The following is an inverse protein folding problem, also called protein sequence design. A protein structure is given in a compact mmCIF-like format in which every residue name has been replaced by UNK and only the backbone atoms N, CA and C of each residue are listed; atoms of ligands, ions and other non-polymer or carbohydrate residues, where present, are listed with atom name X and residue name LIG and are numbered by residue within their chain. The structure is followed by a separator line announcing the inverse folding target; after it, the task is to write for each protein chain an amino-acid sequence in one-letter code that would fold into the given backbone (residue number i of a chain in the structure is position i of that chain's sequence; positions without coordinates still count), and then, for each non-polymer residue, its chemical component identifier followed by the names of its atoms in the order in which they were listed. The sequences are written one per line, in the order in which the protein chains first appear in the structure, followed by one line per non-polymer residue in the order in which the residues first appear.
data_IF_119606479959
#
_entry.id   IF_119606479959
#
_cell.length_a   1.000
_cell.length_b   1.000
_cell.length_c   1.000
_cell.angle_alpha   90.00
_cell.angle_beta   90.00
_cell.angle_gamma   90.00
#
_symmetry.space_group_name_H-M   'P 1'
#
loop_
_entity.id
_entity.type
_entity.pdbx_description
1 polymer ?
#
# COMPACT_ATOMS: atom_id res chain seq x y z
N UNK A 1 19.54 2.76 -3.98
CA UNK A 1 18.56 2.44 -3.60
C UNK A 1 18.81 0.60 -2.56
N UNK A 2 19.06 -0.43 -3.59
CA UNK A 2 19.21 -1.39 -3.02
C UNK A 2 20.19 -1.42 -2.03
N UNK A 3 21.63 -0.83 -1.75
CA UNK A 3 22.43 -0.62 -1.28
C UNK A 3 22.26 0.32 -0.09
N UNK A 4 21.35 1.72 -0.01
CA UNK A 4 20.79 1.76 1.15
C UNK A 4 19.88 1.29 1.59
N UNK A 5 18.96 0.22 1.52
CA UNK A 5 18.35 -1.06 2.28
C UNK A 5 18.94 -2.01 2.80
N UNK A 6 19.92 -3.01 2.75
CA UNK A 6 20.81 -3.19 2.76
C UNK A 6 21.88 -2.41 4.13
N UNK A 7 21.93 -1.71 3.74
CA UNK A 7 23.04 -0.61 5.02
C UNK A 7 21.72 -0.71 6.28
N UNK A 8 20.62 0.43 6.01
CA UNK A 8 19.65 0.14 6.78
C UNK A 8 18.84 -1.31 6.99
N UNK A 9 19.20 -2.09 6.83
CA UNK A 9 18.70 -3.66 7.21
C UNK A 9 19.72 -4.18 8.39
N UNK A 10 20.86 -3.68 7.76
CA UNK A 10 22.10 -4.15 8.59
C UNK A 10 22.63 -3.60 9.25
N UNK A 11 22.06 -2.50 9.55
CA UNK A 11 22.19 -0.98 10.80
C UNK A 11 21.12 -1.75 12.02
N UNK A 12 19.75 -1.65 11.55
CA UNK A 12 19.01 -2.69 12.30
C UNK A 12 19.37 -3.83 12.97
N UNK A 13 19.34 -4.69 12.02
CA UNK A 13 20.20 -5.82 12.70
C UNK A 13 21.08 -5.77 13.65
N UNK A 14 22.12 -4.96 13.33
CA UNK A 14 23.34 -4.57 14.53
C UNK A 14 22.82 -3.62 15.35
N UNK A 15 22.12 -2.93 15.33
CA UNK A 15 20.94 -2.06 16.65
C UNK A 15 20.54 -3.20 17.57
N UNK A 16 20.26 -4.14 17.64
CA UNK A 16 19.27 -4.73 18.40
C UNK A 16 20.00 -6.22 19.03
N UNK A 17 19.25 -6.51 20.04
CA UNK A 17 20.01 -8.27 20.54
C UNK A 17 19.79 -9.19 19.61
N UNK A 18 20.55 -10.07 19.95
CA UNK A 18 20.16 -11.58 19.68
C UNK A 18 18.76 -11.99 19.58
N UNK A 19 18.42 -11.77 20.42
CA UNK A 19 16.48 -12.81 20.84
C UNK A 19 15.39 -11.76 19.86
N UNK A 20 15.92 -10.52 19.59
CA UNK A 20 15.18 -9.52 18.64
C UNK A 20 15.21 -9.71 17.24
N UNK A 21 16.76 -10.17 16.97
CA UNK A 21 16.98 -10.68 15.94
C UNK A 21 16.57 -11.86 15.12
N UNK A 22 16.27 -13.02 16.36
CA UNK A 22 15.51 -14.31 15.69
C UNK A 22 14.04 -13.60 15.54
N UNK A 23 13.66 -12.92 16.22
CA UNK A 23 12.14 -12.54 16.04
C UNK A 23 12.39 -11.58 14.73
N UNK A 24 13.32 -11.31 14.48
CA UNK A 24 13.05 -10.26 13.30
C UNK A 24 12.79 -11.06 12.23
N UNK A 25 13.75 -12.35 12.16
CA UNK A 25 14.22 -13.22 10.80
C UNK A 25 13.55 -14.32 10.62
N UNK A 26 13.11 -14.69 9.51
CA UNK A 26 12.18 -15.98 9.11
C UNK A 26 13.15 -16.29 7.96
N UNK A 27 13.20 -17.73 7.59
CA UNK A 27 13.90 -18.08 6.05
C UNK A 27 13.00 -17.24 4.75
N UNK A 28 13.17 -17.88 4.05
CA UNK A 28 13.08 -17.43 2.84
C UNK A 28 11.58 -18.26 2.38
N UNK A 29 10.64 -18.10 2.85
CA UNK A 29 9.42 -18.55 2.80
C UNK A 29 8.05 -18.07 2.13
N UNK A 30 7.72 -19.21 1.45
CA UNK A 30 6.81 -18.31 0.27
C UNK A 30 5.64 -18.25 0.80
N UNK A 31 5.30 -19.04 1.75
CA UNK A 31 3.60 -18.89 2.10
C UNK A 31 3.72 -17.56 3.58
N UNK A 32 4.86 -17.20 4.52
CA UNK A 32 4.96 -16.39 5.21
C UNK A 32 4.88 -14.89 4.46
N UNK A 33 6.20 -14.89 4.11
CA UNK A 33 6.03 -13.62 2.84
C UNK A 33 5.01 -13.02 2.08
N UNK A 34 4.45 -13.87 2.01
CA UNK A 34 2.64 -13.90 0.93
C UNK A 34 1.44 -13.76 2.10
N UNK A 35 1.77 -14.05 3.57
CA UNK A 35 0.98 -13.80 4.66
C UNK A 35 0.80 -12.14 5.00
N UNK A 36 -0.50 -11.60 4.35
CA UNK A 36 -0.01 -10.10 4.95
C UNK A 36 -2.04 -9.81 5.16
N UNK A 37 -1.69 -9.12 6.05
CA UNK A 37 -3.47 -8.32 6.57
C UNK A 37 -3.36 -6.49 6.33
N UNK A 38 -4.23 -6.37 6.09
CA UNK A 38 -4.31 -4.88 6.40
C UNK A 38 -5.30 -4.17 7.19
N UNK A 39 -5.96 -5.44 7.87
CA UNK A 39 -6.68 -5.48 8.72
C UNK A 39 -5.96 -5.79 10.02
N UNK A 40 -6.73 -5.79 11.70
CA UNK A 40 -6.06 -6.20 12.59
C UNK A 40 -6.01 -7.64 12.97
N UNK A 41 -4.93 -7.82 12.66
CA UNK A 41 -5.17 -9.64 12.61
C UNK A 41 -3.48 -9.84 13.46
N UNK A 42 -2.87 -11.36 13.93
CA UNK A 42 -1.68 -11.75 14.53
C UNK A 42 -0.40 -11.54 13.29
N UNK A 43 0.63 -11.23 13.68
CA UNK A 43 1.51 -11.20 12.79
C UNK A 43 2.72 -11.57 13.39
N UNK A 44 3.99 -11.99 12.27
CA UNK A 44 5.15 -12.58 12.65
C UNK A 44 5.99 -11.06 12.16
N UNK A 45 7.06 -11.33 13.57
CA UNK A 45 7.93 -10.38 13.06
C UNK A 45 8.05 -9.49 13.87
N UNK A 46 9.49 -8.34 14.40
CA UNK A 46 9.51 -8.14 15.62
C UNK A 46 8.76 -6.80 15.63
N UNK A 47 7.59 -6.52 16.61
CA UNK A 47 7.12 -5.39 16.70
C UNK A 47 7.67 -4.18 17.32
N UNK A 48 7.21 -2.84 16.95
CA UNK A 48 7.50 -1.71 17.42
C UNK A 48 7.95 -1.40 18.55
N UNK A 49 6.39 -2.05 19.60
CA UNK A 49 6.43 -2.33 20.68
C UNK A 49 7.53 -3.02 21.54
N UNK A 50 8.18 -4.21 20.91
CA UNK A 50 9.59 -4.67 21.24
C UNK A 50 10.50 -4.09 21.76
N UNK A 51 10.87 -2.70 20.90
CA UNK A 51 11.50 -1.63 20.50
C UNK A 51 12.14 -0.65 21.40
N UNK A 52 13.17 0.08 21.50
CA UNK A 52 13.60 1.18 22.14
C UNK A 52 13.66 2.78 21.59
N UNK A 53 13.66 3.70 21.77
CA UNK A 53 14.11 4.67 21.13
C UNK A 53 14.74 4.50 19.51
N UNK A 54 16.35 3.94 19.83
CA UNK A 54 16.78 3.81 18.70
C UNK A 54 16.58 2.76 17.51
N UNK A 55 15.93 1.52 18.68
CA UNK A 55 15.98 0.52 17.74
C UNK A 55 14.63 1.06 16.94
N UNK A 56 13.96 1.67 17.19
CA UNK A 56 12.28 2.32 16.42
C UNK A 56 13.10 2.72 15.27
N UNK A 57 13.92 3.89 15.40
CA UNK A 57 14.50 4.94 14.12
C UNK A 57 15.25 3.94 13.80
N UNK A 58 16.16 3.05 13.69
CA UNK A 58 16.70 1.47 12.81
C UNK A 58 15.30 1.20 11.68
N UNK A 59 14.14 0.41 12.58
CA UNK A 59 12.91 0.61 11.38
C UNK A 59 12.66 1.16 10.36
N UNK A 60 12.14 2.25 11.12
CA UNK A 60 12.11 3.49 10.13
C UNK A 60 12.89 3.69 9.21
N UNK A 61 14.26 3.99 9.89
CA UNK A 61 15.64 3.96 8.18
C UNK A 61 15.54 2.76 7.23
N UNK A 62 15.23 1.73 7.45
CA UNK A 62 14.21 0.17 6.70
C UNK A 62 13.26 0.69 5.92
N UNK A 63 12.37 1.50 6.46
CA UNK A 63 10.73 2.13 5.56
C UNK A 63 11.02 3.26 5.11
N UNK A 64 11.89 4.22 5.48
CA UNK A 64 12.25 4.89 4.53
C UNK A 64 13.37 4.40 3.28
N UNK A 65 14.22 3.48 3.70
CA UNK A 65 14.93 3.18 2.17
C UNK A 65 13.56 2.50 1.06
N UNK A 66 12.56 2.37 1.39
CA UNK A 66 11.93 1.87 0.42
C UNK A 66 10.55 2.79 -0.30
N UNK A 67 10.10 3.84 0.77
CA UNK A 67 9.66 4.48 0.52
C UNK A 67 9.93 5.93 0.38
N UNK A 68 9.09 6.78 -0.27
CA UNK A 68 9.35 8.17 -0.18
C UNK A 68 9.01 9.07 0.69
N UNK A 69 9.50 10.60 1.20
CA UNK A 69 9.41 11.32 2.02
C UNK A 69 7.80 11.09 2.36
N UNK A 70 6.80 11.67 1.66
CA UNK A 70 5.66 12.05 1.56
C UNK A 70 4.84 10.46 1.59
N UNK A 71 5.41 9.71 1.48
CA UNK A 71 4.72 8.16 1.76
C UNK A 71 5.06 7.70 3.16
N UNK A 72 6.29 8.19 3.83
CA UNK A 72 6.90 8.02 5.18
C UNK A 72 5.69 9.15 6.50
N UNK A 73 5.49 9.89 5.41
CA UNK A 73 4.25 11.01 6.58
C UNK A 73 3.35 10.49 6.40
N UNK A 74 2.57 9.88 5.14
CA UNK A 74 1.46 9.04 5.74
C UNK A 74 1.58 7.55 6.65
N UNK A 75 2.82 7.08 6.04
CA UNK A 75 2.55 6.05 7.57
C UNK A 75 2.59 6.19 8.49
N UNK A 76 3.36 7.58 9.15
CA UNK A 76 3.28 8.03 10.01
C UNK A 76 2.20 8.36 10.93
N UNK A 77 1.36 9.00 10.01
CA UNK A 77 0.14 9.35 9.96
C UNK A 77 -1.23 8.65 10.32
N UNK A 78 -1.25 7.41 9.69
CA UNK A 78 -1.89 6.18 9.67
C UNK A 78 -1.51 5.44 11.05
N UNK A 79 -0.08 5.18 11.22
CA UNK A 79 0.01 4.96 12.87
C UNK A 79 -0.50 5.49 14.06
N UNK A 80 -0.33 7.07 13.94
CA UNK A 80 -0.95 7.82 14.92
C UNK A 80 -2.54 7.78 14.60
N UNK A 81 -3.23 7.30 13.67
CA UNK A 81 -4.45 7.18 13.54
C UNK A 81 -5.15 6.31 14.36
N UNK A 82 -4.36 5.01 14.84
CA UNK A 82 -4.47 4.17 15.78
C UNK A 82 -5.32 4.62 17.31
N UNK A 83 -4.55 5.65 17.73
CA UNK A 83 -4.65 6.72 18.83
C UNK A 83 -6.08 7.17 18.64
N UNK A 84 -6.21 7.72 17.73
CA UNK A 84 -7.91 8.42 17.45
C UNK A 84 -8.66 7.44 17.28
N UNK A 85 -8.55 6.16 16.43
CA UNK A 85 -9.38 5.42 15.96
C UNK A 85 -10.00 4.51 17.54
N UNK A 86 -8.63 4.44 18.53
CA UNK A 86 -9.12 4.20 19.71
C UNK A 86 -10.23 4.82 20.34
N UNK A 87 -9.50 6.78 20.88
CA UNK A 87 -11.05 7.15 21.47
C UNK A 87 -12.05 7.05 20.66
N UNK A 88 -12.03 7.38 19.31
CA UNK A 88 -13.39 7.37 18.65
C UNK A 88 -14.23 6.33 18.93
N UNK A 89 -13.64 5.14 18.93
CA UNK A 89 -13.90 3.57 19.29
C UNK A 89 -14.79 3.44 20.75
N UNK A 90 -13.76 4.06 21.46
CA UNK A 90 -13.95 4.29 23.18
C UNK A 90 -15.58 5.05 23.35
N UNK A 91 -16.03 6.35 22.58
CA UNK A 91 -16.85 7.09 22.72
C UNK A 91 -18.40 6.63 21.69
N UNK A 92 -18.21 5.75 20.89
CA UNK A 92 -19.27 4.86 20.44
C UNK A 92 -19.34 5.34 19.04
N UNK A 93 -18.19 6.53 18.63
CA UNK A 93 -18.21 6.72 16.95
C UNK A 93 -17.97 6.38 15.95
N UNK A 94 -17.09 5.17 15.91
CA UNK A 94 -17.03 4.17 15.18
C UNK A 94 -17.90 2.94 14.97
N UNK A 95 -17.84 2.20 13.94
CA UNK A 95 -18.78 1.60 13.65
C UNK A 95 -18.41 0.35 13.85
N UNK A 96 -19.13 -0.56 15.02
CA UNK A 96 -19.38 -1.82 15.51
C UNK A 96 -18.18 -2.53 15.31
N UNK A 97 -17.68 -2.40 16.17
CA UNK A 97 -16.23 -3.62 17.11
C UNK A 97 -17.03 -5.23 16.81
N UNK A 98 -16.82 -6.11 15.98
CA UNK A 98 -17.15 -7.09 16.15
C UNK A 98 -16.37 -7.67 17.97
N UNK A 99 -17.82 -8.17 18.60
CA UNK A 99 -17.28 -8.36 20.43
C UNK A 99 -16.00 -9.39 20.53
N UNK A 100 -15.48 -10.56 19.89
CA UNK A 100 -14.81 -11.00 19.94
C UNK A 100 -13.35 -11.03 18.98
N UNK A 101 -13.31 -10.40 18.39
CA UNK A 101 -12.46 -10.11 17.11
C UNK A 101 -11.17 -9.28 17.03
N UNK A 102 -11.31 -7.85 17.91
CA UNK A 102 -10.79 -6.80 17.58
C UNK A 102 -9.01 -7.09 18.24
N UNK A 103 -8.21 -7.49 18.16
CA UNK A 103 -7.01 -6.50 18.89
C UNK A 103 -7.11 -5.41 19.05
N UNK A 104 -6.04 -4.91 20.34
CA UNK A 104 -6.40 -3.31 20.86
C UNK A 104 -6.02 -2.20 19.31
N UNK A 105 -6.04 -1.26 19.52
CA UNK A 105 -5.68 0.02 18.53
C UNK A 105 -4.29 0.19 19.60
N UNK A 106 -3.52 0.08 18.86
CA UNK A 106 -1.88 0.27 18.96
C UNK A 106 -1.18 0.84 18.10
N UNK A 107 -0.47 2.17 18.30
CA UNK A 107 0.54 2.52 17.57
C UNK A 107 1.63 1.74 17.52
N UNK A 108 2.26 0.91 18.48
CA UNK A 108 3.29 0.03 18.59
C UNK A 108 3.24 -1.07 17.97
N UNK A 109 2.27 -1.55 17.69
CA UNK A 109 1.71 -3.21 16.93
C UNK A 109 2.14 -3.04 15.35
N UNK A 110 3.10 -2.19 15.02
CA UNK A 110 3.73 -2.89 13.57
C UNK A 110 5.06 -3.17 13.61
N UNK A 111 4.59 -4.16 12.88
CA UNK A 111 5.78 -5.23 12.48
C UNK A 111 6.80 -5.26 11.55
N UNK A 112 8.09 -5.12 11.52
CA UNK A 112 9.38 -5.95 10.74
C UNK A 112 9.40 -6.97 10.89
N UNK A 113 9.56 -7.93 9.44
CA UNK A 113 9.79 -9.01 9.05
C UNK A 113 11.16 -8.77 7.90
N UNK A 114 12.07 -9.61 8.10
CA UNK A 114 13.28 -10.48 7.03
C UNK A 114 12.88 -11.70 6.97
N UNK A 115 13.02 -11.82 5.61
CA UNK A 115 13.00 -12.80 4.84
C UNK A 115 14.36 -13.28 4.22
N UNK A 116 14.65 -14.91 4.23
CA UNK A 116 15.75 -15.42 4.10
C UNK A 116 17.32 -14.20 4.51
N UNK A 117 18.51 -14.52 3.98
CA UNK A 117 19.92 -13.88 4.53
C UNK A 117 20.08 -12.52 3.76
N UNK A 118 20.16 -11.19 4.11
CA UNK A 118 20.39 -10.20 3.42
C UNK A 118 21.99 -10.25 3.26
N UNK A 119 22.84 -10.95 4.09
CA UNK A 119 24.07 -10.96 3.97
C UNK A 119 24.85 -11.73 2.55
N UNK A 120 23.46 -12.79 2.30
CA UNK A 120 23.90 -13.72 1.28
C UNK A 120 24.03 -13.58 -0.23
N UNK A 121 24.01 -14.31 -0.75
CA UNK A 121 24.16 -14.44 -2.81
C UNK A 121 22.69 -14.76 -3.24
N UNK A 122 21.47 -15.39 -1.56
CA UNK A 122 20.57 -15.48 -2.47
C UNK A 122 19.75 -14.41 -2.19
N UNK A 123 18.12 -14.87 -2.70
CA UNK A 123 16.78 -13.96 -2.14
C UNK A 123 16.52 -13.71 -1.15
N UNK A 124 16.03 -12.21 -0.77
CA UNK A 124 16.14 -11.76 0.22
C UNK A 124 14.52 -10.84 0.18
N UNK A 125 14.32 -10.64 1.48
CA UNK A 125 12.81 -9.65 1.63
C UNK A 125 12.79 -9.11 2.86
N UNK A 126 11.96 -8.26 3.00
CA UNK A 126 11.38 -7.22 3.94
C UNK A 126 10.38 -6.91 3.70
N UNK A 127 9.30 -6.80 5.04
CA UNK A 127 8.09 -6.59 5.21
C UNK A 127 7.59 -5.80 6.51
N UNK A 128 7.09 -4.61 6.29
CA UNK A 128 6.49 -3.56 7.11
C UNK A 128 4.95 -3.72 7.35
N UNK A 129 4.66 -4.06 8.04
CA UNK A 129 2.75 -3.78 8.50
C UNK A 129 2.63 -3.78 9.73
N UNK A 130 0.75 -3.08 9.69
CA UNK A 130 0.09 -3.15 10.84
C UNK A 130 -0.88 -2.91 10.23
N UNK A 131 -1.88 -2.97 11.28
CA UNK A 131 -3.62 -2.29 10.76
C UNK A 131 -3.26 -0.90 10.08
N UNK A 132 -4.11 -1.42 8.60
CA UNK A 132 -3.72 -0.12 7.43
C UNK A 132 -2.32 -0.03 6.50
N UNK A 133 -0.95 -0.55 7.53
CA UNK A 133 -0.12 -0.17 6.06
C UNK A 133 1.00 -1.75 5.80
N UNK A 134 1.02 -1.95 4.83
CA UNK A 134 1.69 -3.12 4.24
C UNK A 134 2.93 -2.95 3.09
N UNK A 135 4.28 -2.92 3.43
CA UNK A 135 5.41 -2.35 2.52
C UNK A 135 6.07 -3.85 2.23
N UNK A 136 5.89 -4.41 0.90
CA UNK A 136 6.71 -5.49 0.79
C UNK A 136 7.45 -4.84 0.48
N UNK A 137 9.17 -5.32 -0.17
CA UNK A 137 9.90 -5.53 -1.03
C UNK A 137 10.83 -6.76 -0.94
N UNK A 138 11.59 -7.46 -1.85
CA UNK A 138 12.30 -8.70 -2.61
C UNK A 138 13.03 -8.01 -3.21
N UNK A 139 14.36 -8.50 -2.61
CA UNK A 139 15.52 -8.66 -3.56
C UNK A 139 16.12 -9.82 -3.83
N UNK A 140 16.06 -9.91 -5.29
CA UNK A 140 16.94 -10.53 -6.30
C UNK A 140 17.78 -10.54 -7.11
N UNK A 141 19.01 -10.71 -6.87
CA UNK A 141 20.44 -10.52 -7.79
C UNK A 141 20.25 -8.87 -8.17
N UNK A 142 20.23 -8.37 -6.70
CA UNK A 142 20.09 -6.91 -6.51
C UNK A 142 19.13 -6.20 -7.56
N UNK A 143 18.31 -6.63 -7.73
CA UNK A 143 16.97 -6.57 -8.51
C UNK A 143 15.91 -6.44 -7.63
N UNK A 144 14.82 -5.01 -7.42
CA UNK A 144 14.08 -4.73 -5.77
C UNK A 144 12.06 -5.15 -6.82
N UNK A 145 11.57 -5.49 -6.31
CA UNK A 145 10.55 -5.50 -5.97
C UNK A 145 9.74 -5.41 -4.54
N UNK A 146 9.28 -3.56 -5.15
CA UNK A 146 8.62 -3.50 -4.08
C UNK A 146 7.06 -3.30 -3.53
N UNK A 147 6.08 -4.76 -4.29
CA UNK A 147 4.73 -4.78 -4.36
C UNK A 147 4.60 -5.90 -3.61
N UNK A 148 3.64 -6.32 -3.04
CA UNK A 148 2.40 -4.92 -2.81
C UNK A 148 2.86 -4.18 -1.95
N UNK A 149 1.91 -3.45 -1.93
CA UNK A 149 2.13 -1.67 -1.35
C UNK A 149 0.94 -1.25 -1.01
N UNK A 150 0.53 -1.77 0.32
CA UNK A 150 -1.00 -1.38 0.57
C UNK A 150 -0.75 0.02 2.01
N UNK A 151 -1.77 0.80 1.74
CA UNK A 151 -2.13 1.75 3.16
C UNK A 151 -3.46 1.85 2.96
N UNK A 152 -3.78 2.07 4.27
CA UNK A 152 -5.38 2.60 4.76
C UNK A 152 -5.38 4.03 5.52
N UNK A 153 -6.60 4.30 5.68
CA UNK A 153 -6.76 5.52 6.75
C UNK A 153 -8.25 5.14 6.86
N UNK A 154 -8.20 5.16 8.78
CA UNK A 154 -9.25 4.59 9.51
C UNK A 154 -9.10 5.65 10.79
N UNK A 155 -9.59 6.60 11.11
CA UNK A 155 -10.63 7.79 10.06
C UNK A 155 -10.13 7.95 8.42
N UNK A 156 -10.39 8.23 7.31
CA UNK A 156 -9.95 8.79 6.35
C UNK A 156 -9.73 10.32 6.25
N UNK A 157 -10.73 10.82 6.98
CA UNK A 157 -10.69 12.38 7.65
C UNK A 157 -10.77 12.52 8.97
N UNK A 158 -10.11 13.22 9.48
CA UNK A 158 -10.17 13.53 10.72
C UNK A 158 -10.73 15.35 10.82
N UNK A 159 -11.87 15.92 10.99
CA UNK A 159 -11.88 17.24 11.31
C UNK A 159 -12.38 17.98 12.82
N UNK A 160 -12.09 18.96 13.12
CA UNK A 160 -12.17 19.51 14.21
C UNK A 160 -12.34 21.14 13.79
N UNK A 161 -13.84 21.32 13.94
CA UNK A 161 -14.63 22.42 13.91
C UNK A 161 -14.94 22.87 12.57
N UNK A 162 -15.56 21.46 11.40
CA UNK A 162 -14.81 21.96 10.18
C UNK A 162 -13.64 22.02 9.32
N UNK A 163 -12.58 21.99 9.84
CA UNK A 163 -11.50 21.60 9.48
C UNK A 163 -10.87 20.39 9.57
N UNK A 164 -10.39 20.33 7.80
CA UNK A 164 -9.47 18.98 8.56
C UNK A 164 -8.31 19.23 8.79
N UNK A 165 -8.19 18.29 9.73
CA UNK A 165 -6.70 17.97 10.80
C UNK A 165 -6.12 17.09 9.92
N UNK A 166 -6.01 15.65 9.60
CA UNK A 166 -5.18 14.90 8.72
C UNK A 166 -6.55 14.07 7.73
N UNK A 167 -5.87 13.86 6.68
CA UNK A 167 -6.77 13.19 5.48
C UNK A 167 -5.57 12.45 5.08
N UNK A 168 -4.76 11.54 5.12
CA UNK A 168 -3.40 11.19 4.46
C UNK A 168 -3.71 10.39 3.37
N UNK A 169 -4.77 10.16 2.88
CA UNK A 169 -5.09 9.67 1.30
C UNK A 169 -5.63 10.19 0.87
N UNK A 170 -6.09 11.55 0.72
CA UNK A 170 -6.69 12.56 0.13
C UNK A 170 -6.38 13.54 -1.05
N UNK A 171 -4.91 13.08 -1.34
CA UNK A 171 -4.67 13.73 -2.14
C UNK A 171 -5.09 13.05 -3.74
N UNK A 172 -4.65 11.71 -3.75
CA UNK A 172 -5.18 10.88 -4.80
C UNK A 172 -6.44 10.76 -4.97
N UNK A 173 -7.57 10.62 -3.78
CA UNK A 173 -8.83 10.79 -4.03
C UNK A 173 -9.14 12.05 -4.75
N UNK A 174 -8.68 13.41 -4.65
CA UNK A 174 -8.59 14.51 -4.97
C UNK A 174 -8.48 14.88 -6.47
N UNK A 175 -7.10 13.92 -6.68
CA UNK A 175 -6.72 14.11 -8.07
C UNK A 175 -7.81 12.64 -8.88
N UNK A 176 -8.08 11.45 -8.79
CA UNK A 176 -8.41 10.93 -9.07
C UNK A 176 -10.60 11.57 -9.70
N UNK A 177 -10.90 12.31 -8.58
CA UNK A 177 -11.87 12.79 -8.61
C UNK A 177 -12.33 14.49 -9.82
N UNK A 178 -10.85 14.84 -10.12
CA UNK A 178 -10.50 16.00 -10.77
C UNK A 178 -10.39 15.23 -12.10
N UNK A 179 -9.53 14.04 -12.58
CA UNK A 179 -9.51 13.21 -13.82
C UNK A 179 -10.55 12.89 -14.23
N UNK A 180 -11.75 12.10 -13.21
CA UNK A 180 -13.29 11.99 -13.57
C UNK A 180 -13.88 13.21 -14.19
N UNK A 181 -13.74 14.21 -13.26
CA UNK A 181 -14.77 15.52 -13.92
C UNK A 181 -14.08 16.14 -15.44
N UNK A 182 -12.58 15.65 -15.57
CA UNK A 182 -11.96 16.37 -16.54
C UNK A 182 -12.26 15.60 -17.71
N UNK A 183 -12.39 14.45 -17.78
CA UNK A 183 -12.73 13.72 -18.91
C UNK A 183 -14.05 13.56 -19.84
N UNK A 184 -14.21 14.24 -21.18
CA UNK A 184 -15.18 14.37 -22.09
C UNK A 184 -16.53 13.48 -21.72
N UNK A 185 -17.71 13.90 -21.96
CA UNK A 185 -18.81 12.87 -22.26
C UNK A 185 -18.51 11.20 -22.21
N UNK A 186 -18.55 10.93 -23.48
CA UNK A 186 -18.33 9.59 -23.67
C UNK A 186 -16.75 8.82 -23.12
N UNK A 187 -15.95 9.39 -22.68
CA UNK A 187 -14.92 9.07 -22.32
C UNK A 187 -15.30 9.12 -21.10
N UNK A 188 -15.25 9.77 -19.96
CA UNK A 188 -16.65 9.68 -18.63
C UNK A 188 -17.05 8.57 -17.94
N UNK A 189 -18.24 8.07 -19.40
CA UNK A 189 -18.97 6.78 -19.24
C UNK A 189 -18.21 5.88 -19.66
N UNK A 190 -17.51 5.70 -20.12
CA UNK A 190 -16.32 4.55 -20.40
C UNK A 190 -15.46 3.93 -19.36
N UNK A 191 -15.32 5.62 -18.27
CA UNK A 191 -14.62 5.32 -17.12
C UNK A 191 -15.26 4.41 -15.99
N UNK A 192 -16.41 5.38 -16.08
CA UNK A 192 -17.63 4.47 -14.98
C UNK A 192 -17.83 3.21 -15.41
N UNK A 193 -17.55 1.81 -14.35
CA UNK A 193 -17.53 0.90 -15.39
C UNK A 193 -18.95 0.06 -14.13
N UNK A 194 -19.12 0.77 -12.80
CA UNK A 194 -20.37 0.96 -11.87
C UNK A 194 -20.74 1.65 -11.04
N UNK A 195 -22.23 1.51 -10.80
CA UNK A 195 -22.79 3.05 -10.13
C UNK A 195 -22.72 2.59 -8.66
N UNK A 196 -22.50 1.44 -8.03
CA UNK A 196 -21.82 1.27 -6.97
C UNK A 196 -20.57 0.74 -6.96
N UNK A 197 -20.21 1.60 -5.88
CA UNK A 197 -18.53 1.10 -5.43
C UNK A 197 -18.82 -0.70 -4.42
N UNK A 198 -17.51 -1.36 -5.25
CA UNK A 198 -17.34 -2.53 -4.21
C UNK A 198 -17.23 -1.93 -2.85
N UNK A 199 -17.35 -2.79 -1.64
CA UNK A 199 -17.15 -2.74 -0.08
C UNK A 199 -16.40 -2.47 0.14
N UNK A 200 -14.83 -2.78 -0.56
CA UNK A 200 -13.48 -2.98 -0.19
C UNK A 200 -12.91 -2.69 -1.69
N UNK A 201 -11.04 -2.79 -1.73
CA UNK A 201 -10.52 -3.28 -3.14
C UNK A 201 -11.36 -4.75 -3.42
N UNK A 202 -10.67 -4.92 -4.66
CA UNK A 202 -11.26 -5.89 -5.27
C UNK A 202 -10.07 -7.01 -5.06
N UNK A 203 -9.15 -6.98 -4.94
CA UNK A 203 -8.18 -8.04 -4.71
C UNK A 203 -7.49 -8.29 -3.72
N UNK A 204 -8.16 -7.38 -2.76
CA UNK A 204 -7.98 -7.84 -1.19
C UNK A 204 -6.74 -8.19 -1.31
N UNK A 205 -6.42 -8.84 0.36
CA UNK A 205 -5.08 -9.21 0.38
C UNK A 205 -4.48 -10.81 0.24
N UNK A 206 -5.02 -11.13 -1.59
CA UNK A 206 -4.84 -12.36 -2.23
C UNK A 206 -3.17 -12.20 -2.58
N UNK A 207 -2.02 -13.55 -2.20
CA UNK A 207 -1.13 -13.66 -2.62
C UNK A 207 -0.61 -13.67 -4.26
N UNK A 208 -1.60 -13.58 -4.97
CA UNK A 208 -1.98 -13.41 -6.64
C UNK A 208 -3.31 -12.12 -6.82
N UNK A 209 -3.06 -11.59 -7.38
CA UNK A 209 -3.81 -11.23 -8.38
C UNK A 209 -4.73 -12.02 -9.19
N UNK A 210 -6.19 -12.25 -8.92
CA UNK A 210 -6.94 -13.34 -9.83
C UNK A 210 -7.42 -12.71 -11.48
N UNK A 211 -6.40 -14.14 -11.78
CA UNK A 211 -6.63 -13.99 -13.24
C UNK A 211 -8.03 -13.64 -14.46
N UNK A 212 -9.00 -14.24 -13.66
CA UNK A 212 -10.70 -13.46 -14.13
C UNK A 212 -11.02 -12.39 -13.65
N UNK A 213 -10.18 -11.60 -12.82
CA UNK A 213 -10.46 -9.83 -12.87
C UNK A 213 -9.99 -9.13 -14.29
N UNK A 214 -11.34 -9.02 -15.43
CA UNK A 214 -11.13 -7.74 -16.01
C UNK A 214 -10.21 -6.58 -15.77
N UNK A 215 -9.18 -6.13 -15.97
CA UNK A 215 -8.64 -5.42 -16.06
C UNK A 215 -8.66 -4.66 -17.29
N UNK A 216 -9.52 -5.32 -18.28
CA UNK A 216 -9.58 -4.02 -19.32
C UNK A 216 -10.75 -2.98 -19.48
N UNK A 217 -11.72 -3.25 -17.86
CA UNK A 217 -12.67 -1.78 -18.21
C UNK A 217 -11.82 -0.59 -17.78
N UNK A 218 -12.83 0.32 -17.78
CA UNK A 218 -12.02 1.93 -18.08
C UNK A 218 -12.19 2.69 -19.47
N UNK A 219 -11.74 3.60 -19.27
CA UNK A 219 -11.04 4.63 -20.55
C UNK A 219 -9.46 4.51 -20.41
N UNK A 220 -8.80 4.28 -21.52
CA UNK A 220 -7.54 4.08 -21.83
C UNK A 220 -6.80 5.72 -21.80
N UNK A 221 -5.68 5.62 -21.21
CA UNK A 221 -4.87 6.85 -21.07
C UNK A 221 -4.75 7.29 -22.84
N UNK A 222 -4.52 6.56 -23.44
CA UNK A 222 -4.57 7.06 -24.94
C UNK A 222 -5.57 8.04 -25.63
N UNK A 223 -6.69 7.35 -24.65
CA UNK A 223 -7.87 8.90 -24.97
C UNK A 223 -7.97 9.59 -24.07
N UNK A 224 -7.14 9.80 -22.89
CA UNK A 224 -7.34 10.72 -22.17
C UNK A 224 -7.03 12.37 -23.02
N UNK A 225 -6.96 13.62 -23.00
CA UNK A 225 -6.94 14.75 -23.73
C UNK A 225 -7.14 15.81 -22.33
N UNK A 226 -5.71 17.08 -23.18
CA UNK A 226 -6.28 18.01 -22.24
C UNK A 226 -5.91 17.83 -20.67
N UNK A 227 -6.15 18.68 -20.02
CA UNK A 227 -6.26 18.44 -18.65
C UNK A 227 -6.59 16.75 -18.11
N UNK A 228 -7.63 15.85 -18.49
CA UNK A 228 -7.30 14.69 -18.42
C UNK A 228 -5.92 13.74 -18.87
N UNK A 229 -5.26 14.24 -19.38
CA UNK A 229 -4.19 13.51 -19.41
C UNK A 229 -3.35 13.74 -18.87
N UNK A 230 -2.98 14.94 -17.81
CA UNK A 230 -2.11 15.68 -16.85
C UNK A 230 -2.38 15.15 -15.92
N UNK A 231 -3.74 15.28 -15.65
CA UNK A 231 -4.52 14.18 -14.22
C UNK A 231 -3.98 13.08 -14.22
N UNK A 232 -4.38 12.19 -15.17
CA UNK A 232 -3.88 10.59 -15.37
C UNK A 232 -2.35 10.68 -14.89
N UNK A 233 -1.51 11.31 -16.05
CA UNK A 233 -0.14 11.29 -15.40
C UNK A 233 0.13 11.85 -13.86
N UNK A 234 -0.49 12.89 -13.27
CA UNK A 234 0.01 12.99 -11.71
C UNK A 234 -1.08 11.73 -10.98
N UNK A 235 -2.10 11.25 -11.26
CA UNK A 235 -2.35 10.21 -10.69
C UNK A 235 -1.76 8.85 -10.10
N UNK A 236 -0.86 8.26 -11.72
CA UNK A 236 -0.24 7.52 -11.70
C UNK A 236 1.30 7.90 -11.12
N UNK A 237 1.62 9.29 -11.30
CA UNK A 237 2.66 9.28 -10.20
C UNK A 237 2.72 9.72 -8.88
N UNK A 238 1.58 9.71 -8.32
CA UNK A 238 0.98 9.53 -6.69
C UNK A 238 1.29 8.01 -6.24
N UNK A 239 1.16 7.34 -7.11
CA UNK A 239 1.19 5.89 -6.89
C UNK A 239 2.51 5.44 -6.72
N UNK A 240 3.11 5.47 -8.01
CA UNK A 240 4.71 5.07 -8.60
C UNK A 240 5.59 5.93 -7.43
N UNK A 241 5.23 7.11 -7.11
CA UNK A 241 6.08 7.68 -5.95
C UNK A 241 6.14 7.65 -4.68
N UNK A 242 4.67 6.25 -4.38
CA UNK A 242 4.97 5.72 -3.02
C UNK A 242 6.13 5.16 -2.85
N UNK A 243 7.24 4.60 -3.51
CA UNK A 243 8.48 4.10 -3.52
C UNK A 243 9.33 5.55 -3.76
N UNK A 244 11.17 5.35 -3.52
CA UNK A 244 12.07 6.27 -3.91
C UNK A 244 12.22 6.26 -5.29
N UNK A 245 12.68 7.70 -5.46
CA UNK A 245 12.82 7.75 -7.26
C UNK A 245 13.58 6.38 -7.88
N UNK A 246 13.15 6.17 -8.77
CA UNK A 246 13.54 4.81 -9.85
C UNK A 246 13.55 3.58 -9.00
N UNK A 247 12.95 3.05 -8.26
CA UNK A 247 12.58 2.19 -7.63
C UNK A 247 11.90 1.45 -8.67
N UNK A 248 10.85 2.19 -8.97
CA UNK A 248 9.97 0.76 -10.46
C UNK A 248 10.27 2.40 -11.52
N UNK A 249 9.54 1.38 -12.94
CA UNK A 249 9.35 2.06 -14.00
C UNK A 249 8.18 2.76 -13.84
N UNK A 250 7.43 4.02 -14.39
CA UNK A 250 6.10 4.18 -14.29
C UNK A 250 5.70 3.56 -15.78
N UNK A 251 4.24 3.15 -15.76
CA UNK A 251 4.07 2.22 -16.68
C UNK A 251 4.11 3.08 -17.95
N UNK A 252 3.60 2.77 -19.00
CA UNK A 252 3.46 3.18 -20.10
C UNK A 252 1.89 4.24 -20.25
N UNK A 253 1.96 5.19 -20.25
CA UNK A 253 0.27 6.02 -19.78
C UNK A 253 -0.69 6.05 -20.67
N UNK A 254 0.08 5.52 -21.84
CA UNK A 254 -1.26 5.73 -23.25
C UNK A 254 -1.93 4.21 -22.60
N UNK A 255 -1.07 3.24 -22.49
CA UNK A 255 -1.39 1.49 -21.36
C UNK A 255 -2.66 1.84 -20.51
N UNK A 256 -2.26 3.09 -19.37
CA UNK A 256 -2.86 2.49 -18.63
C UNK A 256 -4.60 3.04 -18.41
N UNK A 257 -5.44 2.28 -17.78
CA UNK A 257 -6.95 2.61 -17.93
C UNK A 257 -7.40 2.83 -16.39
N UNK A 258 -8.11 3.99 -16.42
CA UNK A 258 -8.98 4.58 -15.22
C UNK A 258 -9.92 4.37 -15.62
N UNK A 259 -10.84 3.38 -14.20
CA UNK A 259 -11.89 2.89 -14.21
C UNK A 259 -12.22 3.56 -12.58
N UNK A 260 -13.92 3.86 -12.67
CA UNK A 260 -14.53 4.63 -11.76
C UNK A 260 -15.64 3.82 -11.27
N UNK A 261 -15.65 3.08 -9.81
CA UNK A 261 -17.84 2.76 -10.06
C UNK A 261 -18.05 3.50 -8.10
N UNK A 262 -19.28 4.16 -8.21
CA UNK A 262 -19.80 4.41 -6.67
C UNK A 262 -19.82 5.59 -7.61
N UNK A 263 -20.44 7.02 -6.24
CA UNK A 263 -20.76 8.40 -6.41
C UNK A 263 -19.90 9.38 -6.77
N UNK A 264 -20.18 10.10 -7.50
CA UNK A 264 -19.12 11.27 -8.28
C UNK A 264 -19.01 12.20 -6.89
N UNK A 265 -19.92 12.50 -6.07
CA UNK A 265 -19.63 13.11 -4.71
C UNK A 265 -19.18 13.40 -4.24
N UNK A 266 -17.95 14.20 -3.39
CA UNK A 266 -17.07 14.32 -2.44
C UNK A 266 -17.36 13.59 -1.38
N UNK A 267 -16.75 12.71 -0.23
CA UNK A 267 -17.25 12.34 0.96
C UNK A 267 -18.61 11.25 0.76
N UNK A 268 -18.64 10.97 -0.69
CA UNK A 268 -19.62 9.82 -0.67
C UNK A 268 -18.85 8.39 -1.21
N UNK A 269 -19.42 7.12 -0.96
CA UNK A 269 -18.62 5.67 -1.29
C UNK A 269 -18.29 5.88 -2.63
N UNK A 270 -17.07 5.46 -3.08
CA UNK A 270 -16.34 5.66 -4.29
C UNK A 270 -15.17 4.21 -4.43
N UNK A 271 -15.01 4.02 -5.57
CA UNK A 271 -13.81 3.18 -6.16
C UNK A 271 -13.26 3.95 -7.11
N UNK A 272 -11.81 3.95 -7.34
CA UNK A 272 -10.83 3.70 -8.48
C UNK A 272 -9.97 2.60 -8.87
N UNK A 273 -9.83 2.30 -10.21
CA UNK A 273 -8.50 1.72 -10.35
C UNK A 273 -7.93 2.06 -11.58
N UNK A 274 -6.52 2.11 -11.41
CA UNK A 274 -5.60 1.94 -12.48
C UNK A 274 -4.73 1.01 -12.71
N UNK A 275 -5.24 0.46 -14.30
CA UNK A 275 -4.69 -0.86 -14.66
C UNK A 275 -4.20 -1.14 -15.86
N UNK A 276 -2.29 -1.14 -15.82
CA UNK A 276 -1.26 -1.30 -17.14
C UNK A 276 -0.92 -2.81 -16.87
N UNK A 277 -0.27 -3.09 -17.80
CA UNK A 277 1.10 -4.44 -17.67
C UNK A 277 1.85 -4.07 -17.04
N UNK A 278 2.17 -4.80 -15.12
CA UNK A 278 2.97 -4.78 -14.59
C UNK A 278 2.38 -3.80 -13.23
N UNK A 279 1.44 -3.05 -13.69
CA UNK A 279 0.67 -2.21 -12.80
C UNK A 279 -1.01 -1.99 -12.20
N UNK A 280 -0.91 -2.54 -11.25
CA UNK A 280 -2.13 -2.42 -10.94
C UNK A 280 -2.24 -1.42 -9.27
N UNK A 281 -3.40 -0.75 -9.67
CA UNK A 281 -4.04 0.47 -8.33
C UNK A 281 -5.48 0.48 -7.81
N UNK A 282 -5.66 -0.20 -6.65
CA UNK A 282 -7.15 0.39 -6.28
C UNK A 282 -6.98 0.94 -5.48
N UNK A 283 -8.03 2.10 -5.52
CA UNK A 283 -8.75 2.63 -4.16
C UNK A 283 -10.57 2.97 -3.69
N UNK A 284 -10.34 2.65 -2.68
CA UNK A 284 -11.73 2.17 -1.96
C UNK A 284 -12.16 3.03 -1.13
N UNK A 285 -13.04 3.51 -0.85
CA UNK A 285 -13.26 4.79 0.78
C UNK A 285 -15.24 4.61 0.55
N UNK A 286 -15.37 3.46 0.78
CA UNK A 286 -17.28 2.89 0.72
C UNK A 286 -17.29 2.57 2.41
N UNK A 287 -16.26 2.37 3.39
CA UNK A 287 -16.63 1.85 4.84
C UNK A 287 -16.86 3.07 5.86
N UNK A 288 -17.52 3.11 6.92
CA UNK A 288 -17.64 3.88 8.05
C UNK A 288 -17.97 5.63 7.35
N UNK A 289 -19.32 5.53 6.33
CA UNK A 289 -19.60 7.01 5.64
C UNK A 289 -18.66 7.16 4.72
N UNK A 290 -17.99 6.31 3.98
CA UNK A 290 -17.12 7.01 3.00
C UNK A 290 -15.91 7.85 3.70
N UNK A 291 -15.60 6.92 4.98
CA UNK A 291 -14.59 7.51 5.94
C UNK A 291 -13.19 6.43 6.58
N UNK A 292 -13.25 5.78 5.53
CA UNK A 292 -12.10 4.68 5.72
C UNK A 292 -11.82 4.23 4.16
N UNK A 293 -10.71 4.96 4.23
CA UNK A 293 -10.03 4.84 2.84
C UNK A 293 -9.27 3.33 2.54
N UNK A 294 -8.98 2.48 1.72
CA UNK A 294 -7.90 1.94 1.12
C UNK A 294 -7.21 2.55 -0.12
N UNK A 295 -5.84 1.64 0.08
CA UNK A 295 -5.21 2.16 -1.65
C UNK A 295 -4.37 0.84 -1.66
N UNK A 296 -4.16 -0.01 -2.67
CA UNK A 296 -3.23 -0.86 -2.90
C UNK A 296 -2.66 -0.48 -4.14
N UNK A 297 -1.36 -0.51 -4.08
CA UNK A 297 -0.28 -1.13 -4.97
C UNK A 297 0.21 -2.48 -5.27
N UNK A 298 -0.18 -2.74 -6.85
CA UNK A 298 0.14 -4.43 -6.86
C UNK A 298 0.78 -4.45 -8.53
N UNK A 299 1.81 -5.81 -8.57
CA UNK A 299 1.93 -5.91 -10.00
C UNK A 299 1.38 -7.42 -10.01
N UNK A 300 0.20 -7.37 -11.33
CA UNK A 300 -0.22 -8.30 -11.46
C UNK A 300 0.43 -9.89 -11.78
N UNK A 301 1.74 -9.53 -12.29
CA UNK A 301 2.40 -10.99 -12.46
C UNK A 301 3.85 -10.95 -11.31
N UNK A 302 4.03 -9.71 -10.81
CA UNK A 302 5.48 -9.51 -10.12
C UNK A 302 5.07 -9.10 -8.72
N UNK A 303 3.80 -9.44 -8.23
CA UNK A 303 4.15 -9.02 -6.81
C UNK A 303 4.57 -10.44 -6.35
N UNK A 304 5.46 -9.44 -4.78
CA UNK A 304 6.26 -10.50 -4.23
C UNK A 304 7.77 -10.84 -5.05
N UNK A 305 7.71 -10.03 -6.02
CA UNK A 305 9.07 -10.25 -6.64
C UNK A 305 9.31 -12.04 -7.51
N UNK A 306 7.94 -12.29 -7.67
CA UNK A 306 7.66 -13.24 -8.24
C UNK A 306 8.34 -13.54 -9.63
N UNK A 307 8.35 -12.84 -10.56
CA UNK A 307 8.97 -12.54 -11.73
C UNK A 307 10.24 -12.45 -11.33
N UNK A 308 11.04 -11.48 -11.00
CA UNK A 308 12.62 -11.87 -10.26
C UNK A 308 13.16 -13.67 -9.97
N UNK A 309 12.25 -13.98 -9.09
CA UNK A 309 12.22 -15.21 -8.49
C UNK A 309 12.08 -16.44 -9.65
N UNK A 310 11.26 -16.28 -10.71
CA UNK A 310 11.23 -16.96 -11.91
C UNK A 310 12.78 -17.10 -12.76
N UNK A 311 12.70 -15.41 -12.96
CA UNK A 311 14.26 -15.50 -13.74
C UNK A 311 15.28 -15.90 -13.11
N UNK A 312 15.69 -15.71 -11.91
CA UNK A 312 16.54 -16.47 -10.88
C UNK A 312 16.89 -17.97 -11.10
N UNK A 313 15.36 -18.37 -11.25
CA UNK A 313 15.32 -20.40 -11.02
C UNK A 313 15.61 -20.57 -12.54
N UNK A 314 15.13 -20.26 -13.69
CA UNK A 314 15.72 -19.83 -14.93
C UNK A 314 17.08 -20.02 -15.54
N UNK A 315 17.85 -18.74 -14.67
CA UNK A 315 19.00 -18.89 -14.75
C UNK A 315 19.81 -19.75 -13.95
N UNK A 316 19.76 -20.03 -13.54
CA UNK A 316 20.63 -21.23 -12.53
C UNK A 316 20.32 -22.64 -12.98
N UNK A 317 19.26 -23.04 -13.96
CA UNK A 317 18.99 -24.46 -14.08
C UNK A 317 19.63 -24.26 -15.82
#
# INVERSE_FOLDING_TARGET
MVQDLDDAVRALRNGIDAKRRDTLSLPFDEVERRNWFYWPAPRMGLPLGALDGEARQLVFRVVTALVDTVTLAKVMTIIGLEAVLAELEGQGLSSRRRPNQSLPRDPSAYYTTLFGDPDGDGPWGVRFEGHHVSIHATIVNGALAPTPLFLGANPAVVERGGHVVTRPLGEEEDVARALLDALPGAARRHAVIADLAPSDIVTTNTPRVDRDLDLDQGVAGADARGDAAVLLERLVDLHVQRTRAGAVASPDLRSVRFAWAGDFERGRPHYYRLSAPHFLVEYDNTQNDANHAHSVWRDPEGDFGDDLLRGHHAAEH
#
